data_IF_451421614018
#
_entry.id   IF_451421614018
#
_cell.length_a   1.000
_cell.length_b   1.000
_cell.length_c   1.000
_cell.angle_alpha   90.00
_cell.angle_beta   90.00
_cell.angle_gamma   90.00
#
_symmetry.space_group_name_H-M   'P 1'
#
loop_
_entity.id
_entity.type
_entity.pdbx_description
1 polymer ?
#
# COMPACT_ATOMS: atom_id res chain seq x y z
N UNK A 1 -19.51 -1.61 1.85
CA UNK A 1 -17.65 -1.83 2.23
C UNK A 1 -16.98 -2.37 0.78
N UNK A 2 -17.15 -3.51 0.41
CA UNK A 2 -16.16 -4.61 -0.48
C UNK A 2 -15.84 -3.74 -2.05
N UNK A 3 -16.82 -3.01 -2.57
CA UNK A 3 -16.53 -2.39 -4.23
C UNK A 3 -15.54 -1.23 -3.98
N UNK A 4 -15.66 -0.35 -2.39
CA UNK A 4 -14.89 0.30 -2.48
C UNK A 4 -13.19 0.60 -2.49
N UNK A 5 -12.86 -0.86 -1.47
CA UNK A 5 -11.96 -1.38 -1.16
C UNK A 5 -11.28 -1.43 -2.39
N UNK A 6 -11.70 -2.79 -3.22
CA UNK A 6 -11.47 -2.90 -4.63
C UNK A 6 -10.91 -1.82 -5.42
N UNK A 7 -11.66 -0.83 -5.84
CA UNK A 7 -11.25 0.35 -6.48
C UNK A 7 -10.11 1.08 -5.96
N UNK A 8 -9.42 0.96 -4.75
CA UNK A 8 -8.65 1.46 -3.95
C UNK A 8 -7.51 0.52 -4.39
N UNK A 9 -7.69 -0.30 -3.80
CA UNK A 9 -6.88 -1.56 -4.28
C UNK A 9 -6.30 -1.62 -5.84
N UNK A 10 -6.93 -1.79 -6.75
CA UNK A 10 -6.89 -1.32 -7.75
C UNK A 10 -5.90 -0.34 -8.64
N UNK A 11 -6.27 0.79 -8.12
CA UNK A 11 -5.59 1.97 -8.27
C UNK A 11 -4.32 2.12 -7.44
N UNK A 12 -4.33 1.53 -6.69
CA UNK A 12 -2.23 1.35 -5.39
C UNK A 12 -1.62 0.44 -6.28
N UNK A 13 -2.44 -1.09 -7.27
CA UNK A 13 -1.60 -1.69 -8.09
C UNK A 13 -1.23 -0.82 -9.30
N UNK A 14 -1.66 -0.60 -10.00
CA UNK A 14 -1.67 0.42 -11.15
C UNK A 14 -0.51 1.50 -10.63
N UNK A 15 -0.61 1.90 -9.54
CA UNK A 15 0.46 3.02 -9.60
C UNK A 15 1.78 2.41 -8.80
N UNK A 16 1.95 1.45 -8.78
CA UNK A 16 3.04 0.10 -8.32
C UNK A 16 3.68 -0.29 -9.98
N UNK A 17 2.65 -0.21 -10.28
CA UNK A 17 3.33 -0.90 -11.57
C UNK A 17 4.03 0.15 -12.33
N UNK A 18 3.60 1.13 -12.37
CA UNK A 18 3.83 2.66 -13.19
C UNK A 18 5.32 3.08 -12.52
N UNK A 19 5.58 2.83 -11.19
CA UNK A 19 6.39 2.99 -10.02
C UNK A 19 7.88 2.47 -10.80
N UNK A 20 7.61 0.70 -10.81
CA UNK A 20 8.37 -0.23 -11.25
C UNK A 20 8.94 0.40 -13.37
N UNK A 21 8.02 0.20 -13.67
CA UNK A 21 8.54 1.08 -15.16
C UNK A 21 9.09 2.36 -15.41
N UNK A 22 9.08 2.74 -14.10
CA UNK A 22 10.34 4.21 -13.38
C UNK A 22 11.27 3.87 -13.14
N UNK A 23 11.86 2.48 -12.99
CA UNK A 23 13.05 2.27 -12.09
C UNK A 23 14.03 2.06 -13.01
N UNK A 24 14.99 2.41 -12.64
CA UNK A 24 16.12 2.84 -13.61
C UNK A 24 16.92 1.51 -13.21
N UNK A 25 16.86 0.69 -14.44
CA UNK A 25 17.52 -0.89 -14.43
C UNK A 25 18.59 -0.61 -14.71
N UNK A 26 19.64 0.69 -14.98
CA UNK A 26 20.76 0.32 -15.13
C UNK A 26 21.93 0.78 -14.11
N UNK A 27 21.26 1.58 -13.79
CA UNK A 27 21.65 1.94 -11.50
C UNK A 27 20.70 1.61 -10.64
N UNK A 28 20.95 0.60 -10.35
CA UNK A 28 19.87 0.48 -9.13
C UNK A 28 20.15 0.94 -7.35
N UNK A 29 21.14 1.67 -7.93
CA UNK A 29 21.58 2.72 -6.55
C UNK A 29 20.38 3.60 -5.83
N UNK A 30 20.24 3.40 -4.55
CA UNK A 30 19.31 4.51 -3.94
C UNK A 30 19.15 5.71 -4.32
N UNK A 31 20.48 5.89 -4.41
CA UNK A 31 21.05 7.77 -5.07
C UNK A 31 19.61 8.01 -6.03
N UNK A 32 19.53 7.06 -7.16
CA UNK A 32 19.28 7.45 -8.33
C UNK A 32 17.53 6.88 -8.06
N UNK A 33 17.29 5.63 -7.38
CA UNK A 33 15.80 5.58 -7.81
C UNK A 33 15.80 5.67 -5.95
N UNK A 34 15.84 7.09 -5.59
CA UNK A 34 15.08 7.02 -4.15
C UNK A 34 13.61 7.16 -3.86
N UNK A 35 13.06 8.15 -5.16
CA UNK A 35 11.59 8.61 -5.07
C UNK A 35 10.97 7.12 -5.68
N UNK A 36 11.45 6.50 -6.07
CA UNK A 36 10.66 4.99 -6.55
C UNK A 36 10.98 4.13 -5.39
N UNK A 37 11.89 4.05 -4.41
CA UNK A 37 11.58 3.38 -3.64
C UNK A 37 10.86 3.73 -2.49
N UNK A 38 10.88 5.34 -2.22
CA UNK A 38 10.02 5.83 -1.00
C UNK A 38 8.51 5.95 -1.08
N UNK A 39 8.25 5.69 -3.03
CA UNK A 39 7.09 6.05 -3.12
C UNK A 39 6.58 4.64 -2.81
N UNK A 40 7.39 3.21 -3.45
CA UNK A 40 6.87 1.77 -3.14
C UNK A 40 6.78 1.75 -1.17
N UNK A 41 7.91 2.37 -0.99
CA UNK A 41 7.69 1.76 0.79
C UNK A 41 6.14 2.83 1.02
N UNK A 42 5.79 3.48 0.77
CA UNK A 42 4.69 4.77 1.22
C UNK A 42 3.66 3.96 1.20
N UNK A 43 3.52 3.40 0.47
CA UNK A 43 2.95 2.51 -0.65
C UNK A 43 1.83 1.11 0.19
N UNK A 44 3.31 0.74 0.73
CA UNK A 44 3.15 -0.18 1.23
C UNK A 44 2.68 0.09 3.15
N UNK A 45 3.66 0.72 3.62
CA UNK A 45 3.17 1.56 4.66
C UNK A 45 1.38 1.66 4.87
N UNK A 46 0.98 2.59 3.93
CA UNK A 46 -0.59 2.79 3.53
C UNK A 46 -0.90 1.30 3.69
N UNK A 47 -0.76 0.19 3.31
CA UNK A 47 -1.50 -0.78 3.24
C UNK A 47 -1.33 -1.25 4.73
N UNK A 48 -0.25 -1.55 5.36
CA UNK A 48 -0.42 -2.33 6.69
C UNK A 48 -0.70 -1.54 7.23
N UNK A 49 -1.21 0.18 7.44
CA UNK A 49 -2.14 0.64 8.47
C UNK A 49 -3.59 0.31 7.91
N UNK A 50 -3.78 0.28 6.67
CA UNK A 50 -5.64 -0.12 6.05
C UNK A 50 -5.57 -1.18 7.25
N UNK A 51 -4.51 -2.64 6.91
CA UNK A 51 -5.29 -3.62 8.08
C UNK A 51 -5.18 -3.76 8.93
N UNK A 52 -3.94 -3.50 9.32
CA UNK A 52 -4.33 -2.76 11.18
C UNK A 52 -5.29 -1.91 11.83
N UNK A 53 -6.15 -1.25 11.04
CA UNK A 53 -7.01 -0.56 11.36
C UNK A 53 -8.35 -1.46 11.47
N UNK A 54 -8.47 -2.06 9.85
CA UNK A 54 -9.18 -3.18 9.76
C UNK A 54 -9.42 -4.39 10.88
N UNK A 55 -8.77 -4.60 11.09
CA UNK A 55 -8.42 -5.62 12.22
C UNK A 55 -8.59 -5.16 13.80
N UNK A 56 -8.31 -4.10 13.93
CA UNK A 56 -8.75 -3.41 15.11
C UNK A 56 -10.29 -3.03 15.62
N UNK A 57 -10.76 -2.35 14.43
CA UNK A 57 -11.77 -2.58 14.32
C UNK A 57 -13.13 -3.84 13.87
N UNK A 58 -12.82 -4.75 13.93
CA UNK A 58 -13.09 -6.38 13.26
C UNK A 58 -13.34 -6.67 15.57
N UNK A 59 -12.07 -6.45 15.70
CA UNK A 59 -11.73 -6.86 17.59
C UNK A 59 -12.99 -6.26 18.34
N UNK A 60 -12.71 -5.06 17.74
CA UNK A 60 -13.89 -3.93 18.89
C UNK A 60 -15.06 -4.41 18.19
N UNK A 61 -15.09 -4.66 17.58
CA UNK A 61 -16.62 -5.16 17.36
C UNK A 61 -17.48 -6.23 18.47
N UNK A 62 -16.31 -6.91 18.28
CA UNK A 62 -16.64 -8.90 18.65
C UNK A 62 -16.70 -8.52 20.15
N UNK A 63 -16.04 -7.86 20.54
CA UNK A 63 -15.82 -7.14 22.39
C UNK A 63 -17.23 -6.62 22.77
N UNK A 64 -17.68 -5.99 22.13
CA UNK A 64 -19.12 -4.82 21.78
C UNK A 64 -20.72 -6.38 22.04
N UNK A 65 -20.49 -7.22 20.86
CA UNK A 65 -21.04 -8.67 20.97
C UNK A 65 -21.07 -9.79 22.33
N UNK A 66 -20.31 -9.46 23.21
CA UNK A 66 -19.51 -10.58 24.03
C UNK A 66 -20.02 -10.03 25.22
#
# INVERSE_FOLDING_TARGET
MGKVFNGITVIAIIVIVFWIINLDYSDLSWDTNSKVYSSIIALVLIGIGMQYNRVKLQRKKQNEEN
#
